data_IF_811716258850
#
_entry.id   IF_811716258850
#
_cell.length_a   1.000
_cell.length_b   1.000
_cell.length_c   1.000
_cell.angle_alpha   90.00
_cell.angle_beta   90.00
_cell.angle_gamma   90.00
#
_symmetry.space_group_name_H-M   'P 1'
#
loop_
_entity.id
_entity.type
_entity.pdbx_description
1 polymer ?
#
# COMPACT_ATOMS: atom_id res chain seq x y z
N UNK A 1 13.10 -13.57 13.56
CA UNK A 1 11.60 -13.12 13.42
C UNK A 1 11.28 -13.81 12.15
N UNK A 2 10.21 -14.68 12.92
CA UNK A 2 9.32 -15.69 12.18
C UNK A 2 8.44 -15.14 11.11
N UNK A 3 8.82 -15.79 9.65
CA UNK A 3 8.62 -14.87 8.56
C UNK A 3 6.81 -15.56 8.35
N UNK A 4 5.46 -14.66 8.76
CA UNK A 4 4.41 -15.36 7.60
C UNK A 4 3.59 -14.65 6.94
N UNK A 5 2.50 -15.12 6.29
CA UNK A 5 1.66 -14.24 5.26
C UNK A 5 0.81 -13.31 5.99
N UNK A 6 0.99 -12.02 5.51
CA UNK A 6 -0.32 -11.40 5.90
C UNK A 6 -1.17 -11.81 5.72
N UNK A 7 -2.47 -11.51 6.31
CA UNK A 7 -4.20 -11.90 5.99
C UNK A 7 -4.32 -11.07 4.23
N UNK A 8 -4.81 -11.68 3.76
CA UNK A 8 -5.27 -11.35 2.31
C UNK A 8 -6.78 -11.17 2.53
N UNK A 9 -7.81 -10.60 3.13
CA UNK A 9 -8.90 -9.82 3.17
C UNK A 9 -9.50 -10.24 1.79
N UNK A 10 -11.29 -10.43 1.44
CA UNK A 10 -11.74 -10.93 0.19
C UNK A 10 -12.24 -9.24 0.06
N UNK A 11 -12.30 -8.32 0.79
CA UNK A 11 -12.88 -6.91 0.22
C UNK A 11 -11.62 -6.11 -0.56
N UNK A 12 -10.86 -6.73 -0.30
CA UNK A 12 -9.28 -6.41 -1.02
C UNK A 12 -8.91 -6.75 -2.23
N UNK A 13 -9.58 -8.19 -2.56
CA UNK A 13 -9.65 -9.07 -4.05
C UNK A 13 -9.61 -8.53 -5.16
N UNK A 14 -10.47 -7.16 -5.45
CA UNK A 14 -10.33 -6.67 -6.93
C UNK A 14 -8.93 -5.54 -6.96
N UNK A 15 -8.86 -5.12 -5.99
CA UNK A 15 -7.51 -4.24 -5.10
C UNK A 15 -6.43 -4.92 -6.00
N UNK A 16 -6.43 -6.22 -5.63
CA UNK A 16 -5.01 -7.39 -5.62
C UNK A 16 -4.60 -7.30 -6.89
N UNK A 17 -5.80 -7.99 -7.37
CA UNK A 17 -6.31 -8.25 -8.84
C UNK A 17 -6.01 -7.07 -9.62
N UNK A 18 -6.43 -5.64 -9.95
CA UNK A 18 -5.99 -4.77 -10.89
C UNK A 18 -4.65 -4.31 -10.39
N UNK A 19 -3.84 -4.43 -9.22
CA UNK A 19 -2.55 -3.90 -8.82
C UNK A 19 -1.46 -4.61 -8.93
N UNK A 20 -1.53 -6.50 -8.94
CA UNK A 20 -0.75 -6.97 -8.94
C UNK A 20 0.25 -7.41 -10.12
N UNK A 21 -0.21 -7.17 -11.32
CA UNK A 21 0.05 -6.90 -13.02
C UNK A 21 0.64 -5.30 -13.18
N UNK A 22 0.28 -4.21 -12.11
CA UNK A 22 0.92 -2.80 -12.25
C UNK A 22 2.44 -2.69 -12.44
N UNK A 23 3.01 -2.17 -13.57
CA UNK A 23 4.44 -2.05 -13.26
C UNK A 23 5.16 -1.71 -12.38
N UNK A 24 4.08 -0.66 -11.11
CA UNK A 24 5.01 0.36 -10.28
C UNK A 24 4.56 0.06 -8.98
N UNK A 25 3.66 -1.16 -8.99
CA UNK A 25 2.92 -0.96 -7.55
C UNK A 25 3.49 -2.53 -6.84
N UNK A 26 3.85 -2.96 -5.69
CA UNK A 26 4.13 -4.05 -5.02
C UNK A 26 3.60 -4.35 -3.83
N UNK A 27 2.61 -5.51 -3.94
CA UNK A 27 1.99 -5.45 -2.48
C UNK A 27 3.14 -6.46 -1.77
N UNK A 28 2.88 -5.67 -0.20
CA UNK A 28 4.08 -6.18 0.87
C UNK A 28 3.00 -7.53 1.51
N UNK A 29 3.81 -8.53 1.60
CA UNK A 29 2.71 -9.86 1.98
C UNK A 29 3.28 -10.48 2.96
N UNK A 30 4.22 -10.16 3.45
CA UNK A 30 4.46 -10.82 4.53
C UNK A 30 4.97 -9.88 5.67
N UNK A 31 5.21 -9.98 7.34
CA UNK A 31 5.16 -9.13 8.45
C UNK A 31 7.19 -8.98 7.61
N UNK A 32 7.87 -9.87 7.05
CA UNK A 32 9.47 -9.65 6.88
C UNK A 32 9.16 -8.30 5.93
N UNK A 33 8.46 -8.45 4.82
CA UNK A 33 8.75 -7.34 3.99
C UNK A 33 8.45 -5.94 4.16
N UNK A 34 7.44 -6.18 5.10
CA UNK A 34 6.77 -4.92 6.16
C UNK A 34 7.99 -4.33 7.08
N UNK A 35 8.79 -4.98 7.61
CA UNK A 35 9.79 -4.51 8.39
C UNK A 35 11.09 -4.33 7.50
N UNK A 36 11.13 -4.79 6.48
CA UNK A 36 12.35 -4.21 5.34
C UNK A 36 11.42 -2.84 4.99
N UNK A 37 10.23 -2.82 4.81
CA UNK A 37 9.87 -1.39 4.42
C UNK A 37 10.07 -0.12 5.43
N UNK A 38 10.05 -0.76 6.39
CA UNK A 38 10.20 0.08 7.10
C UNK A 38 11.24 0.97 7.32
N UNK A 39 11.97 -0.46 7.46
CA UNK A 39 13.80 -0.16 7.74
C UNK A 39 14.49 0.66 6.48
N UNK A 40 14.10 0.27 5.24
CA UNK A 40 14.61 0.75 4.13
C UNK A 40 14.12 2.39 3.78
N UNK A 41 12.93 2.67 4.11
CA UNK A 41 12.44 4.26 4.33
C UNK A 41 12.44 4.69 5.30
N UNK A 42 13.01 4.38 6.57
CA UNK A 42 12.74 5.21 7.71
C UNK A 42 11.54 5.78 8.20
N UNK A 43 10.75 4.88 8.23
CA UNK A 43 9.61 4.76 9.05
C UNK A 43 8.67 4.08 9.21
N UNK A 44 8.14 4.07 10.60
CA UNK A 44 7.56 2.94 11.42
C UNK A 44 6.06 2.34 10.79
N UNK A 45 6.38 1.88 9.15
CA UNK A 45 5.47 1.31 8.65
C UNK A 45 4.71 -0.36 9.73
N UNK A 46 5.95 -0.57 10.08
CA UNK A 46 5.56 -2.11 10.94
C UNK A 46 4.19 -1.97 11.84
N UNK A 47 4.34 -0.38 12.52
CA UNK A 47 3.20 -0.42 13.33
C UNK A 47 1.94 -0.66 12.85
N UNK A 48 1.83 -0.90 11.55
CA UNK A 48 0.25 -0.73 10.78
C UNK A 48 0.44 -2.73 10.89
N UNK A 49 0.99 -3.74 11.19
CA UNK A 49 0.86 -4.68 11.07
C UNK A 49 -0.39 -5.43 11.52
N UNK A 50 -1.07 -4.98 13.22
CA UNK A 50 -2.24 -5.12 13.18
C UNK A 50 -3.44 -4.55 12.28
N UNK A 51 -2.91 -3.36 12.12
CA UNK A 51 -4.73 -2.63 11.16
C UNK A 51 -4.49 -4.14 9.88
N UNK A 52 -3.36 -4.04 9.75
CA UNK A 52 -3.51 -5.13 8.30
C UNK A 52 -4.20 -6.56 8.89
N UNK A 53 -3.83 -6.72 9.49
CA UNK A 53 -4.41 -8.51 9.89
C UNK A 53 -5.72 -8.47 9.86
N UNK A 54 -6.26 -6.89 10.63
CA UNK A 54 -7.79 -7.02 10.80
C UNK A 54 -8.33 -6.61 9.96
N UNK A 55 -7.76 -6.39 8.74
CA UNK A 55 -8.03 -6.26 7.17
C UNK A 55 -8.40 -4.91 6.93
N UNK A 56 -7.86 -3.69 8.00
CA UNK A 56 -8.28 -2.36 8.01
C UNK A 56 -7.42 -1.52 7.12
N UNK A 57 -6.42 -2.27 6.64
CA UNK A 57 -5.61 -1.70 5.45
C UNK A 57 -4.77 -2.62 4.83
N UNK A 58 -3.95 -1.92 3.28
CA UNK A 58 -3.01 -3.16 2.79
C UNK A 58 -1.70 -1.73 2.44
N UNK A 59 -0.46 -2.62 2.07
CA UNK A 59 0.49 -1.72 2.62
C UNK A 59 1.10 -1.94 1.18
N UNK A 60 1.76 -0.84 0.27
CA UNK A 60 1.95 -1.01 -0.99
C UNK A 60 3.48 -0.04 -1.28
N UNK A 61 4.30 -0.76 -1.89
CA UNK A 61 5.42 -0.51 -2.21
C UNK A 61 5.17 0.42 -4.06
N UNK A 62 5.64 1.31 -3.88
CA UNK A 62 5.24 1.90 -5.48
C UNK A 62 7.07 2.98 -5.92
N UNK A 63 6.77 2.07 -6.80
CA UNK A 63 8.38 2.83 -7.73
C UNK A 63 7.68 3.24 -9.40
N UNK A 64 8.35 4.75 -9.47
CA UNK A 64 8.37 5.15 -11.05
C UNK A 64 8.66 6.09 -11.29
N UNK A 65 9.92 5.75 -12.08
CA UNK A 65 11.39 6.69 -12.32
C UNK A 65 12.02 6.69 -10.87
N UNK A 66 11.75 8.33 -10.43
CA UNK A 66 12.67 8.56 -9.10
C UNK A 66 12.03 8.43 -7.97
N UNK A 67 10.67 7.94 -7.77
CA UNK A 67 9.51 8.26 -7.30
C UNK A 67 10.06 6.89 -6.51
N UNK A 68 9.79 6.71 -5.37
CA UNK A 68 9.79 5.78 -4.63
C UNK A 68 9.01 5.94 -3.01
N UNK A 69 7.55 5.57 -2.89
CA UNK A 69 6.67 5.80 -1.30
C UNK A 69 6.31 4.76 -1.47
N UNK A 70 6.17 4.55 0.36
CA UNK A 70 5.00 3.82 0.84
C UNK A 70 3.39 3.96 0.73
N UNK A 71 2.73 3.57 0.28
CA UNK A 71 1.71 3.52 -0.19
C UNK A 71 0.43 2.87 0.62
N UNK A 72 0.16 3.60 1.23
CA UNK A 72 -1.50 2.53 2.43
C UNK A 72 -2.97 3.11 1.79
N UNK A 73 -3.33 1.54 1.15
CA UNK A 73 -4.77 2.00 0.54
C UNK A 73 -5.70 1.45 1.87
N UNK A 74 -6.70 1.72 1.32
CA UNK A 74 -7.77 1.06 2.51
C UNK A 74 -9.21 1.10 1.05
N UNK A 75 -9.99 0.14 1.77
CA UNK A 75 -11.50 0.15 1.24
C UNK A 75 -12.46 1.09 1.65
N UNK A 76 -13.20 1.66 1.34
CA UNK A 76 -14.65 2.63 1.70
C UNK A 76 -15.61 1.77 2.44
N UNK A 77 -16.41 1.91 3.30
CA UNK A 77 -17.30 0.87 3.62
C UNK A 77 -18.42 0.86 2.83
N UNK A 78 -18.83 1.41 2.46
CA UNK A 78 -19.67 1.66 0.86
C UNK A 78 -19.03 2.00 -0.09
N UNK A 79 -17.98 2.12 -0.67
CA UNK A 79 -17.24 2.57 -1.97
C UNK A 79 -15.75 1.84 -2.33
N UNK A 80 -15.15 3.01 -2.83
CA UNK A 80 -13.90 2.47 -3.32
C UNK A 80 -12.77 2.65 -2.51
N UNK A 81 -11.88 2.37 -3.27
CA UNK A 81 -10.36 2.24 -2.61
C UNK A 81 -9.57 3.53 -2.74
N UNK A 82 -9.24 3.34 -1.62
CA UNK A 82 -8.45 4.99 -1.15
C UNK A 82 -7.15 4.66 -0.79
N UNK A 83 -6.15 6.09 -1.09
CA UNK A 83 -4.81 5.87 -1.23
C UNK A 83 -5.38 6.66 0.57
N UNK A 84 -5.03 6.30 1.90
CA UNK A 84 -4.84 7.53 2.90
C UNK A 84 -3.83 7.46 3.61
N UNK A 85 -2.25 7.10 3.15
CA UNK A 85 -1.25 7.31 3.17
C UNK A 85 -0.37 7.30 1.76
N UNK A 86 1.08 8.32 1.70
CA UNK A 86 1.77 8.29 0.48
C UNK A 86 2.85 8.98 1.22
N UNK A 87 3.83 8.09 1.47
CA UNK A 87 5.03 8.99 2.12
C UNK A 87 6.18 8.19 1.34
N UNK A 88 7.32 8.99 1.52
CA UNK A 88 8.56 9.07 1.10
C UNK A 88 9.44 8.79 2.01
N UNK A 89 11.21 8.26 1.82
CA UNK A 89 11.66 8.29 2.60
C UNK A 89 11.93 9.43 3.67
N UNK A 90 12.22 8.96 4.99
CA UNK A 90 12.22 9.55 6.46
C UNK A 90 10.41 10.35 6.17
N UNK A 91 9.52 9.58 5.74
CA UNK A 91 8.35 10.63 6.21
C UNK A 91 7.87 11.29 5.27
N UNK A 92 8.58 12.27 3.99
CA UNK A 92 8.61 12.60 3.15
C UNK A 92 7.32 13.02 2.69
N UNK A 93 6.98 14.16 2.20
CA UNK A 93 5.57 14.38 1.31
C UNK A 93 5.85 13.80 -0.40
N UNK A 94 5.13 13.09 -0.95
CA UNK A 94 5.37 12.61 -2.45
C UNK A 94 5.13 14.09 -3.11
N UNK A 95 5.48 13.65 -4.29
CA UNK A 95 5.40 14.91 -5.23
C UNK A 95 4.09 15.13 -5.76
N UNK A 96 3.46 16.20 -5.76
CA UNK A 96 2.17 16.59 -6.06
C UNK A 96 1.28 15.36 -7.05
N UNK A 97 2.13 16.06 -8.52
CA UNK A 97 1.75 14.87 -9.45
C UNK A 97 1.72 13.21 -9.50
N UNK A 98 2.44 12.87 -8.88
CA UNK A 98 3.01 11.85 -8.57
C UNK A 98 1.71 11.66 -7.78
N UNK A 99 1.58 12.17 -6.75
CA UNK A 99 -0.03 11.81 -5.59
C UNK A 99 -0.75 11.50 -6.39
N UNK A 100 -1.33 12.19 -7.51
CA UNK A 100 -2.26 12.31 -8.19
C UNK A 100 -2.50 11.38 -9.54
N UNK A 101 -1.53 11.05 -9.74
CA UNK A 101 -1.38 9.83 -10.80
C UNK A 101 -2.31 8.57 -9.73
N UNK A 102 -0.86 8.36 -8.78
CA UNK A 102 -1.65 7.36 -8.00
C UNK A 102 -2.61 7.74 -7.34
N UNK A 103 -3.73 8.40 -6.92
CA UNK A 103 -4.63 8.55 -6.20
C UNK A 103 -6.24 8.01 -7.68
N UNK A 104 -5.78 8.67 -8.99
CA UNK A 104 -6.30 8.17 -10.17
C UNK A 104 -6.55 6.57 -10.59
N UNK A 105 -5.33 5.91 -10.23
CA UNK A 105 -5.02 4.52 -10.43
C UNK A 105 -6.01 3.86 -9.40
N UNK A 106 -5.57 3.83 -7.79
CA UNK A 106 -6.45 3.70 -6.89
C UNK A 106 -7.85 3.86 -6.89
N UNK A 107 -8.44 4.98 -7.20
CA UNK A 107 -9.74 5.17 -7.21
C UNK A 107 -10.55 4.66 -8.05
N UNK A 108 -10.28 4.83 -9.12
CA UNK A 108 -10.48 3.91 -10.70
C UNK A 108 -10.46 2.36 -10.62
N UNK A 109 -10.12 1.97 -9.77
CA UNK A 109 -10.36 0.51 -9.49
C UNK A 109 -11.39 0.08 -9.10
N UNK A 110 -12.40 -1.05 -10.19
CA UNK A 110 -13.46 -1.38 -9.49
C UNK A 110 -13.41 -2.00 -8.10
N UNK A 111 -15.15 -1.68 -7.21
CA UNK A 111 -14.81 -2.25 -5.95
C UNK A 111 -15.70 -3.58 -5.85
N UNK A 112 -16.45 -3.38 -6.64
CA UNK A 112 -17.58 -4.74 -6.38
C UNK A 112 -18.09 -5.71 -8.00
#
# INVERSE_FOLDING_TARGET
LKTFKLKQYGKYRLLVKHLQNHPHFNLIKTNKELFIEGSTMHHCVYSYLEKIQRGGSTIWKYERQKHRYTVEIEKRKYGNYEVVQCYGKYDSLPDEQELQVIRKIVEAIPYK
#
